data_IF_694040694418
#
_entry.id   IF_694040694418
#
_cell.length_a   1.000
_cell.length_b   1.000
_cell.length_c   1.000
_cell.angle_alpha   90.00
_cell.angle_beta   90.00
_cell.angle_gamma   90.00
#
_symmetry.space_group_name_H-M   'P 1'
#
loop_
_entity.id
_entity.type
_entity.pdbx_description
1 polymer ?
#
# COMPACT_ATOMS: atom_id res chain seq x y z
N UNK A 1 9.15 -4.27 -23.33
CA UNK A 1 7.39 -4.48 -23.05
C UNK A 1 7.32 -3.75 -21.94
N UNK A 2 6.30 -3.40 -22.00
CA UNK A 2 6.29 -2.28 -20.09
C UNK A 2 5.12 -3.57 -19.66
N UNK A 3 5.81 -4.01 -19.07
CA UNK A 3 4.65 -4.69 -17.63
C UNK A 3 4.08 -3.05 -17.09
N UNK A 4 2.77 -3.58 -17.73
CA UNK A 4 1.26 -2.47 -17.10
C UNK A 4 0.86 -3.05 -15.90
N UNK A 5 1.82 -2.71 -15.18
CA UNK A 5 1.91 -2.92 -13.45
C UNK A 5 0.24 -1.43 -12.64
N UNK A 6 -0.56 -1.67 -12.26
CA UNK A 6 -1.44 -1.29 -11.32
C UNK A 6 -2.36 -0.64 -12.41
N UNK A 7 -2.54 -0.23 -13.51
CA UNK A 7 -3.22 0.68 -14.09
C UNK A 7 -4.51 0.35 -14.15
N UNK A 8 -5.04 -0.99 -14.35
CA UNK A 8 -6.51 -1.43 -13.81
C UNK A 8 -6.73 -1.35 -11.98
N UNK A 9 -5.65 -1.59 -11.80
CA UNK A 9 -5.75 -1.82 -9.98
C UNK A 9 -6.41 0.07 -9.50
N UNK A 10 -5.61 0.87 -10.25
CA UNK A 10 -5.27 2.26 -10.34
C UNK A 10 -6.54 2.46 -10.10
N UNK A 11 -7.91 2.02 -11.41
CA UNK A 11 -8.95 2.80 -11.82
C UNK A 11 -9.70 2.13 -10.69
N UNK A 12 -10.00 0.81 -10.58
CA UNK A 12 -10.68 0.29 -9.56
C UNK A 12 -10.42 0.90 -8.01
N UNK A 13 -9.60 1.18 -7.93
CA UNK A 13 -9.03 1.99 -6.66
C UNK A 13 -9.98 3.29 -6.61
N UNK A 14 -9.51 4.12 -7.20
CA UNK A 14 -10.35 5.56 -7.88
C UNK A 14 -11.48 5.48 -7.50
N UNK A 15 -12.26 4.44 -8.29
CA UNK A 15 -13.76 4.30 -8.13
C UNK A 15 -14.29 4.13 -7.02
N UNK A 16 -13.47 3.27 -5.54
CA UNK A 16 -13.70 3.48 -4.26
C UNK A 16 -13.76 4.68 -3.67
N UNK A 17 -13.29 5.63 -4.04
CA UNK A 17 -12.98 7.20 -3.46
C UNK A 17 -14.59 7.48 -2.30
N UNK A 18 -15.56 7.49 -3.37
CA UNK A 18 -16.74 7.87 -2.79
C UNK A 18 -16.96 6.85 -1.32
N UNK A 19 -16.52 5.88 -1.31
CA UNK A 19 -17.08 4.88 0.10
C UNK A 19 -16.11 4.97 1.56
N UNK A 20 -14.55 5.92 0.78
CA UNK A 20 -13.18 5.74 2.03
C UNK A 20 -13.36 6.57 2.81
N UNK A 21 -14.87 6.88 3.77
CA UNK A 21 -14.79 7.90 3.72
C UNK A 21 -14.59 7.75 6.22
N UNK A 22 -14.54 8.85 6.78
CA UNK A 22 -14.26 9.04 7.86
C UNK A 22 -15.33 9.60 8.98
N UNK A 23 -15.84 8.39 9.56
CA UNK A 23 -16.69 9.57 10.52
C UNK A 23 -15.59 10.07 11.97
N UNK A 24 -16.29 11.20 12.39
CA UNK A 24 -15.40 12.05 13.00
C UNK A 24 -16.19 12.92 14.04
N UNK A 25 -16.84 13.13 15.04
CA UNK A 25 -18.02 13.64 15.82
C UNK A 25 -18.96 13.67 15.01
N UNK A 26 -19.55 12.66 14.47
CA UNK A 26 -20.86 12.39 13.55
C UNK A 26 -20.75 13.21 12.35
N UNK A 27 -20.16 13.73 11.83
CA UNK A 27 -19.63 14.10 10.79
C UNK A 27 -19.15 13.51 9.77
N UNK A 28 -19.21 12.69 8.68
CA UNK A 28 -18.75 12.19 7.89
C UNK A 28 -17.79 13.04 6.92
N UNK A 29 -16.64 12.47 6.58
CA UNK A 29 -15.89 13.21 5.71
C UNK A 29 -15.15 12.32 4.86
N UNK A 30 -14.60 12.66 3.47
CA UNK A 30 -13.67 11.93 3.01
C UNK A 30 -12.12 11.40 3.49
N UNK A 31 -11.78 10.31 3.51
CA UNK A 31 -10.66 10.33 4.61
C UNK A 31 -9.57 9.80 2.93
N UNK A 32 -9.09 11.38 3.17
CA UNK A 32 -8.16 11.16 1.66
C UNK A 32 -6.65 10.76 2.61
N UNK A 33 -5.99 10.53 3.22
CA UNK A 33 -5.13 9.56 3.58
C UNK A 33 -4.99 8.42 3.24
N UNK A 34 -6.07 7.73 3.69
CA UNK A 34 -6.89 5.93 3.45
C UNK A 34 -6.75 5.98 1.96
N UNK A 35 -7.31 6.65 1.43
CA UNK A 35 -7.21 6.87 0.14
C UNK A 35 -5.71 7.17 -0.79
N UNK A 36 -5.26 7.60 -0.32
CA UNK A 36 -3.78 7.91 -0.73
C UNK A 36 -2.80 6.67 -0.76
N UNK A 37 -3.07 5.75 0.44
CA UNK A 37 -2.67 4.49 1.00
C UNK A 37 -3.01 3.59 -0.19
N UNK A 38 -4.41 3.71 -0.51
CA UNK A 38 -4.89 2.53 -1.12
C UNK A 38 -4.25 2.65 -2.57
N UNK A 39 -4.39 4.02 -3.28
CA UNK A 39 -3.60 4.41 -4.56
C UNK A 39 -2.45 4.01 -5.04
N UNK A 40 -1.45 4.42 -3.36
CA UNK A 40 -0.16 3.46 -3.39
C UNK A 40 0.19 2.38 -3.71
N UNK A 41 -0.74 1.43 -2.57
CA UNK A 41 -0.77 -0.01 -2.79
C UNK A 41 -0.89 -0.72 -3.77
N UNK A 42 -2.15 -0.07 -4.42
CA UNK A 42 -2.50 -0.08 -6.13
C UNK A 42 -1.47 0.15 -7.13
N UNK A 43 -1.12 1.20 -7.20
CA UNK A 43 -0.17 1.71 -8.34
C UNK A 43 1.57 0.21 -8.27
N UNK A 44 1.32 -0.30 -6.38
CA UNK A 44 2.50 -1.22 -6.90
C UNK A 44 2.09 -2.80 -6.43
N UNK A 45 1.29 -2.70 -7.33
CA UNK A 45 0.60 -4.17 -7.61
C UNK A 45 0.37 -4.89 -8.75
N UNK A 46 0.49 -6.14 -9.10
CA UNK A 46 0.14 -6.60 -10.22
C UNK A 46 -1.29 -6.97 -10.67
N UNK A 47 -2.00 -6.33 -12.04
CA UNK A 47 -3.20 -6.52 -12.22
C UNK A 47 -4.03 -7.53 -12.09
N UNK A 48 -4.79 -7.58 -11.98
CA UNK A 48 -5.88 -9.11 -12.46
C UNK A 48 -6.68 -9.25 -13.82
N UNK A 49 -7.11 -10.30 -14.67
CA UNK A 49 -6.08 -11.27 -14.47
C UNK A 49 -4.79 -11.37 -14.76
N UNK A 50 -4.54 -12.44 -13.84
CA UNK A 50 -2.78 -12.90 -14.22
C UNK A 50 -2.88 -13.23 -15.34
N UNK A 51 -1.67 -12.55 -16.55
CA UNK A 51 -1.08 -12.91 -17.66
C UNK A 51 -0.35 -14.16 -18.05
N UNK A 52 -0.03 -15.38 -18.71
CA UNK A 52 0.64 -16.44 -18.91
C UNK A 52 1.70 -16.39 -18.40
N UNK A 53 2.18 -15.94 -18.38
CA UNK A 53 4.00 -15.70 -17.85
C UNK A 53 3.65 -15.55 -15.83
N UNK A 54 3.03 -14.39 -15.44
CA UNK A 54 2.27 -14.67 -14.01
C UNK A 54 1.79 -16.01 -13.35
N UNK A 55 0.92 -16.94 -14.41
CA UNK A 55 0.19 -17.96 -14.07
C UNK A 55 1.69 -19.08 -13.73
N UNK A 56 2.93 -18.72 -15.32
CA UNK A 56 3.44 -19.92 -15.03
C UNK A 56 4.68 -19.30 -13.85
N UNK A 57 4.56 -18.44 -13.13
CA UNK A 57 5.75 -18.02 -12.25
C UNK A 57 5.41 -17.73 -10.98
N UNK A 58 3.86 -18.50 -10.84
CA UNK A 58 2.89 -18.19 -9.21
C UNK A 58 3.05 -16.66 -8.95
N UNK A 59 2.99 -15.72 -9.76
CA UNK A 59 2.90 -14.00 -9.27
C UNK A 59 1.51 -13.90 -8.92
N UNK A 60 1.44 -13.36 -7.74
CA UNK A 60 0.21 -12.85 -7.10
C UNK A 60 -0.04 -10.97 -7.33
N UNK A 61 -1.65 -11.87 -7.82
CA UNK A 61 -2.09 -10.16 -8.67
C UNK A 61 -2.83 -9.36 -7.13
N UNK A 62 -2.50 -8.05 -6.98
CA UNK A 62 -2.98 -7.14 -5.99
C UNK A 62 -2.67 -7.65 -5.24
N UNK A 63 -1.62 -7.88 -4.51
CA UNK A 63 -0.70 -8.36 -3.17
C UNK A 63 0.20 -7.45 -3.12
N UNK A 64 0.11 -6.78 -1.91
CA UNK A 64 1.06 -5.87 -1.81
C UNK A 64 2.21 -6.18 -0.47
N UNK A 65 3.39 -6.27 -0.92
CA UNK A 65 3.96 -6.60 0.21
C UNK A 65 5.53 -5.41 0.18
N UNK A 66 5.50 -4.28 0.00
CA UNK A 66 6.62 -3.41 0.22
C UNK A 66 6.68 -2.44 1.29
N UNK A 67 6.10 -2.68 1.94
CA UNK A 67 6.25 -2.39 3.48
C UNK A 67 5.52 -1.13 3.83
N UNK A 68 5.02 -0.81 5.22
CA UNK A 68 4.65 0.40 5.73
C UNK A 68 5.48 1.79 5.31
N UNK A 69 7.26 1.86 5.73
CA UNK A 69 7.87 2.54 5.28
C UNK A 69 7.68 2.84 3.74
N UNK A 70 7.63 2.13 3.03
CA UNK A 70 7.51 2.31 1.39
C UNK A 70 6.24 3.69 0.99
N UNK A 71 5.18 3.16 1.99
CA UNK A 71 4.47 4.20 1.81
C UNK A 71 4.08 5.46 2.18
N UNK A 72 4.94 5.83 3.57
CA UNK A 72 5.28 6.73 4.23
C UNK A 72 6.38 8.05 3.50
N UNK A 73 7.21 6.56 2.67
CA UNK A 73 8.23 7.55 1.71
C UNK A 73 7.42 7.83 -0.02
N UNK A 74 6.61 6.92 -0.55
CA UNK A 74 5.79 7.71 -1.66
C UNK A 74 4.98 8.75 -1.40
N UNK A 75 4.62 8.86 0.11
CA UNK A 75 3.75 10.09 0.59
C UNK A 75 4.43 11.27 0.70
N UNK A 76 5.35 11.28 0.49
CA UNK A 76 6.75 12.29 0.83
C UNK A 76 7.13 12.77 2.08
N UNK A 77 6.85 11.62 3.44
CA UNK A 77 7.21 12.22 4.53
C UNK A 77 8.98 12.22 5.01
N UNK A 78 10.31 11.43 3.77
CA UNK A 78 11.08 11.59 4.19
C UNK A 78 11.50 13.24 3.81
N UNK A 79 10.78 13.73 2.85
CA UNK A 79 11.33 14.81 2.19
C UNK A 79 11.46 15.83 3.17
N UNK A 80 12.52 16.76 3.23
CA UNK A 80 12.80 18.05 3.60
C UNK A 80 12.21 18.78 3.05
N UNK A 81 11.94 20.37 3.51
CA UNK A 81 12.05 21.60 2.84
C UNK A 81 13.14 22.20 2.68
N UNK A 82 13.37 23.28 1.68
CA UNK A 82 14.45 23.98 1.01
C UNK A 82 14.84 24.66 2.75
N UNK A 83 14.43 25.21 3.49
CA UNK A 83 14.44 25.57 4.94
C UNK A 83 15.26 24.68 5.35
N UNK A 84 14.74 23.02 5.96
CA UNK A 84 15.40 22.35 6.75
C UNK A 84 16.50 21.74 6.60
N UNK A 85 16.83 21.75 5.18
CA UNK A 85 17.61 21.17 4.30
C UNK A 85 18.71 22.21 4.90
N UNK A 86 18.98 23.60 4.81
CA UNK A 86 19.60 24.36 4.75
C UNK A 86 19.99 24.73 6.51
N UNK A 87 19.03 24.24 7.27
CA UNK A 87 19.08 24.35 9.05
C UNK A 87 19.65 23.45 9.12
N UNK A 88 20.53 22.49 8.27
CA UNK A 88 20.38 20.85 8.57
C UNK A 88 22.03 21.11 8.16
N UNK A 89 22.22 21.71 7.16
CA UNK A 89 23.46 21.88 5.90
C UNK A 89 24.82 22.04 7.24
N UNK A 90 24.70 22.84 8.03
CA UNK A 90 26.00 22.74 9.36
C UNK A 90 26.05 21.80 10.47
N UNK A 91 25.22 20.73 10.65
CA UNK A 91 25.16 19.90 11.27
C UNK A 91 25.22 18.47 10.85
N UNK A 92 26.46 17.71 11.74
CA UNK A 92 26.81 16.39 10.88
C UNK A 92 25.23 15.65 11.11
N UNK A 93 25.03 14.98 10.60
CA UNK A 93 23.88 13.80 10.74
C UNK A 93 22.27 14.25 11.03
N UNK A 94 22.11 15.85 10.80
CA UNK A 94 20.92 16.27 11.21
C UNK A 94 19.69 16.25 10.55
N UNK A 95 20.62 16.06 9.11
CA UNK A 95 19.55 16.01 7.96
C UNK A 95 19.23 14.59 8.14
N UNK A 96 19.54 13.53 8.68
CA UNK A 96 19.37 12.04 8.49
C UNK A 96 18.53 11.88 9.61
N UNK A 97 18.32 12.37 11.01
CA UNK A 97 17.72 12.20 11.93
C UNK A 97 16.49 12.86 11.20
N UNK A 98 15.91 14.03 10.88
CA UNK A 98 14.96 14.79 11.00
C UNK A 98 13.95 13.61 9.50
N UNK A 99 14.87 13.34 8.55
CA UNK A 99 14.34 12.24 7.56
C UNK A 99 13.61 11.16 8.36
N UNK A 100 14.33 10.38 9.47
CA UNK A 100 14.05 9.21 10.03
C UNK A 100 13.20 9.37 10.62
N UNK A 101 12.73 10.41 11.72
CA UNK A 101 11.74 10.72 12.68
C UNK A 101 10.42 10.79 11.61
N UNK A 102 10.70 11.86 10.39
CA UNK A 102 9.44 11.83 9.86
C UNK A 102 8.90 10.80 9.09
N UNK A 103 10.00 10.36 8.55
CA UNK A 103 9.60 8.65 8.20
C UNK A 103 9.08 7.58 8.73
N UNK A 104 9.18 7.68 9.89
CA UNK A 104 8.49 6.67 11.17
C UNK A 104 7.22 7.69 11.75
N UNK A 105 7.01 8.76 11.45
CA UNK A 105 5.82 9.30 11.92
C UNK A 105 4.98 9.31 11.19
N UNK A 106 5.37 9.13 9.54
CA UNK A 106 4.30 8.72 8.10
C UNK A 106 4.45 7.38 8.04
N UNK A 107 5.13 6.16 9.15
CA UNK A 107 4.78 5.13 8.96
C UNK A 107 3.93 4.92 9.93
N UNK A 108 3.55 5.36 11.08
CA UNK A 108 2.55 5.29 11.86
C UNK A 108 1.29 5.60 11.41
N UNK A 109 0.70 6.69 10.52
CA UNK A 109 -0.17 7.64 9.84
C UNK A 109 -0.43 6.10 8.90
N UNK A 110 0.18 5.68 7.92
CA UNK A 110 -0.14 4.77 6.73
C UNK A 110 -0.23 4.02 7.60
N UNK A 111 0.11 3.11 8.93
CA UNK A 111 -0.24 2.05 9.23
C UNK A 111 -1.49 2.21 9.52
N UNK A 112 -2.21 3.20 10.23
CA UNK A 112 -3.76 3.90 10.75
C UNK A 112 -4.70 3.69 9.24
N UNK A 113 -3.91 4.16 8.14
CA UNK A 113 -4.85 4.08 7.11
C UNK A 113 -4.41 2.63 6.89
N UNK A 114 -3.93 1.59 6.87
CA UNK A 114 -4.27 0.23 6.22
C UNK A 114 -4.83 0.01 7.22
N UNK A 115 -5.09 -0.08 8.50
CA UNK A 115 -6.27 -0.72 9.37
C UNK A 115 -7.78 -0.06 9.36
N UNK A 116 -7.55 1.11 8.56
CA UNK A 116 -9.08 1.74 8.02
C UNK A 116 -9.39 1.03 6.52
N UNK A 117 -8.67 1.00 6.10
CA UNK A 117 -9.02 0.15 4.96
C UNK A 117 -9.52 -1.20 5.15
N UNK A 118 -8.88 -2.20 6.24
CA UNK A 118 -8.79 -3.23 6.67
C UNK A 118 -10.59 -3.76 6.99
N UNK A 119 -10.70 -2.60 8.06
CA UNK A 119 -11.83 -1.98 8.32
C UNK A 119 -13.02 -2.24 7.45
N UNK A 120 -12.39 -1.45 6.96
CA UNK A 120 -13.49 -0.90 5.62
C UNK A 120 -13.72 -2.16 4.69
N UNK A 121 -12.77 -3.21 4.68
CA UNK A 121 -12.86 -4.26 3.80
C UNK A 121 -12.60 -4.19 2.27
N UNK A 122 -11.76 -3.09 1.98
CA UNK A 122 -10.88 -2.91 0.88
C UNK A 122 -9.84 -3.56 0.91
N UNK A 123 -9.52 -3.52 1.87
CA UNK A 123 -7.82 -4.81 2.13
C UNK A 123 -7.70 -5.52 2.92
N UNK A 124 -7.15 -6.59 2.84
CA UNK A 124 -7.11 -7.84 3.96
C UNK A 124 -5.26 -8.59 3.87
N UNK A 125 -5.00 -8.67 4.96
CA UNK A 125 -4.00 -8.54 5.48
C UNK A 125 -3.71 -10.39 5.52
N UNK A 126 -3.35 -11.11 4.57
CA UNK A 126 -2.69 -12.48 4.08
C UNK A 126 -1.54 -12.39 5.27
N UNK A 127 -0.61 -12.00 5.13
CA UNK A 127 0.64 -12.32 6.41
C UNK A 127 1.19 -11.28 7.00
N UNK A 128 1.06 -11.60 8.58
CA UNK A 128 1.85 -10.75 9.19
C UNK A 128 3.44 -10.24 8.60
N UNK A 129 3.38 -9.01 9.89
CA UNK A 129 5.50 -8.78 9.48
C UNK A 129 5.93 -9.55 10.32
N UNK A 130 7.16 -9.80 9.78
CA UNK A 130 7.70 -10.74 10.68
C UNK A 130 9.73 -9.89 10.13
N UNK A 131 10.50 -10.42 11.10
CA UNK A 131 12.04 -10.24 10.99
C UNK A 131 11.88 -10.14 9.77
N UNK A 132 12.73 -9.04 9.20
CA UNK A 132 13.16 -9.29 8.00
C UNK A 132 12.02 -9.10 6.46
N UNK A 133 10.59 -9.39 6.73
CA UNK A 133 9.57 -9.30 5.91
C UNK A 133 8.72 -8.63 6.31
N UNK A 134 8.06 -8.01 5.14
CA UNK A 134 7.15 -7.10 5.18
C UNK A 134 5.53 -7.81 5.46
N UNK A 135 4.75 -7.23 6.32
CA UNK A 135 3.21 -7.77 5.84
C UNK A 135 2.37 -7.91 4.74
N UNK A 136 1.64 -8.92 4.02
CA UNK A 136 1.26 -8.83 2.93
C UNK A 136 -0.11 -8.67 2.76
N UNK A 137 -0.48 -7.68 1.89
CA UNK A 137 -1.75 -7.11 2.24
C UNK A 137 -2.58 -7.71 0.79
N UNK A 138 -3.66 -8.39 0.52
CA UNK A 138 -4.13 -8.32 -0.74
C UNK A 138 -5.70 -7.27 -0.49
N UNK A 139 -5.38 -6.61 -2.11
CA UNK A 139 -6.53 -5.12 -2.06
C UNK A 139 -7.70 -6.06 -3.15
N UNK A 140 -8.99 -6.02 -2.36
CA UNK A 140 -10.40 -6.08 -2.21
C UNK A 140 -10.89 -4.83 -3.60
N UNK A 141 -10.42 -4.84 -4.50
CA UNK A 141 -10.75 -3.83 -5.49
C UNK A 141 -12.07 -4.17 -6.31
N UNK A 142 -12.81 -5.17 -6.72
CA UNK A 142 -13.45 -5.57 -7.52
C UNK A 142 -14.76 -6.11 -6.94
N UNK A 143 -15.77 -6.63 -7.82
CA UNK A 143 -16.77 -7.32 -7.00
C UNK A 143 -16.20 -8.53 -6.11
N UNK A 144 -17.36 -9.03 -5.33
CA UNK A 144 -17.21 -10.17 -4.04
C UNK A 144 -16.75 -11.40 -5.28
N UNK A 145 -17.20 -11.71 -6.10
CA UNK A 145 -16.67 -12.83 -6.86
C UNK A 145 -15.12 -13.13 -7.50
N UNK A 146 -14.56 -11.39 -7.97
CA UNK A 146 -13.74 -11.24 -8.57
C UNK A 146 -12.49 -11.28 -7.36
N UNK A 147 -12.78 -10.61 -6.41
CA UNK A 147 -12.15 -10.68 -4.91
C UNK A 147 -12.17 -12.19 -4.09
N UNK A 148 -12.78 -12.72 -4.29
CA UNK A 148 -12.37 -14.43 -4.03
C UNK A 148 -11.67 -15.07 -4.89
N UNK A 149 -11.88 -15.00 -6.43
CA UNK A 149 -10.76 -15.29 -7.89
C UNK A 149 -9.44 -14.87 -7.93
N UNK A 150 -9.04 -13.67 -7.22
CA UNK A 150 -7.60 -12.80 -6.82
C UNK A 150 -7.21 -13.56 -5.19
N UNK A 151 -8.18 -13.75 -4.15
CA UNK A 151 -7.78 -14.27 -3.04
C UNK A 151 -6.93 -15.69 -3.15
N UNK A 152 -7.98 -16.52 -4.10
CA UNK A 152 -7.56 -18.15 -4.18
C UNK A 152 -6.43 -17.77 -4.98
N UNK A 153 -5.86 -17.41 -5.96
CA UNK A 153 -5.00 -16.82 -6.72
C UNK A 153 -3.96 -16.42 -5.95
N UNK A 154 -4.09 -15.96 -5.04
CA UNK A 154 -3.01 -15.13 -4.30
C UNK A 154 -2.85 -16.41 -2.77
N UNK A 155 -3.58 -17.06 -2.70
CA UNK A 155 -2.87 -18.26 -1.67
C UNK A 155 -2.24 -19.43 -2.89
N UNK A 156 -2.53 -20.01 -3.72
CA UNK A 156 -2.15 -21.04 -4.85
C UNK A 156 -0.70 -20.26 -4.93
N UNK A 157 -0.37 -18.91 -5.19
CA UNK A 157 0.71 -18.29 -5.56
C UNK A 157 1.86 -18.46 -3.83
N UNK A 158 1.06 -18.51 -3.04
CA UNK A 158 1.88 -18.52 -2.05
C UNK A 158 2.14 -19.88 -1.59
N UNK A 159 1.20 -20.61 -1.57
CA UNK A 159 1.70 -22.23 -1.60
C UNK A 159 2.67 -22.71 -2.43
N UNK A 160 2.59 -22.50 -3.95
CA UNK A 160 3.55 -22.54 -4.36
C UNK A 160 5.31 -22.03 -4.48
N UNK A 161 4.90 -21.32 -3.62
CA UNK A 161 6.59 -20.52 -3.14
C UNK A 161 6.51 -19.69 -3.36
N UNK A 162 5.86 -18.85 -3.25
CA UNK A 162 6.14 -16.90 -3.70
C UNK A 162 6.73 -16.82 -2.17
N UNK A 163 8.31 -16.07 -2.10
CA UNK A 163 9.04 -15.45 -1.14
C UNK A 163 9.43 -14.20 -1.58
N UNK A 164 8.30 -12.90 -1.21
CA UNK A 164 9.09 -11.92 -1.06
C UNK A 164 9.35 -11.76 0.18
#
# INVERSE_FOLDING_TARGET
MGTNMGMKNLILAAELQPRIMRETRGLLSPNTHAFSTLITMARHTYDWEPTNRQRINHVPCRLYERGIMFIADSQGYGKLSAKESLEAAGKPGEKSRIQCKRLESGAEAASKDVRFLIECGFVKQLRPQRLGRNASYLLLLGSPEENRLVEDWAWECIEAGWKR
#
